data_IF_294916273625
#
_entry.id   IF_294916273625
#
_cell.length_a   1.000
_cell.length_b   1.000
_cell.length_c   1.000
_cell.angle_alpha   90.00
_cell.angle_beta   90.00
_cell.angle_gamma   90.00
#
_symmetry.space_group_name_H-M   'P 1'
#
loop_
_entity.id
_entity.type
_entity.pdbx_description
1 polymer ?
#
# COMPACT_ATOMS: atom_id res chain seq x y z
N UNK A 1 16.25 -1.43 23.11
CA UNK A 1 15.34 -1.80 22.09
C UNK A 1 15.49 -2.72 21.61
N UNK A 2 14.49 -3.85 21.10
CA UNK A 2 14.64 -5.43 20.64
C UNK A 2 14.31 -5.00 18.94
N UNK A 3 12.88 -5.15 19.03
CA UNK A 3 12.38 -4.86 17.29
C UNK A 3 11.92 -3.94 16.54
N UNK A 4 13.07 -3.79 15.85
CA UNK A 4 12.16 -2.57 14.40
C UNK A 4 10.95 -2.89 14.14
N UNK A 5 9.86 -1.52 13.44
CA UNK A 5 9.05 -1.77 12.77
C UNK A 5 9.47 -1.82 11.45
N UNK A 6 10.53 -1.25 10.92
CA UNK A 6 11.05 -1.09 9.36
C UNK A 6 12.41 -1.34 9.32
N UNK A 7 12.83 -1.63 7.82
CA UNK A 7 14.30 -1.74 7.98
C UNK A 7 13.91 -1.05 6.54
N UNK A 8 14.82 -0.13 6.19
CA UNK A 8 15.18 0.83 5.00
C UNK A 8 16.32 0.04 4.10
N UNK A 9 16.50 -0.10 3.40
CA UNK A 9 17.72 -0.87 1.99
C UNK A 9 17.35 0.18 1.11
N UNK A 10 18.42 0.30 0.27
CA UNK A 10 18.94 1.39 -0.84
C UNK A 10 17.75 1.11 -1.75
N UNK A 11 16.84 0.15 -2.19
CA UNK A 11 15.96 -0.47 -2.79
C UNK A 11 14.69 -0.35 -2.80
N UNK A 12 14.26 -0.79 -1.00
CA UNK A 12 13.38 -1.00 -0.94
C UNK A 12 12.85 -0.85 1.03
N UNK A 13 11.93 -0.43 1.08
CA UNK A 13 11.48 -0.65 2.49
C UNK A 13 10.61 -1.68 3.08
N UNK A 14 11.23 -2.71 3.66
CA UNK A 14 10.40 -3.74 4.75
C UNK A 14 9.93 -3.44 5.90
N UNK A 15 8.60 -3.71 6.04
CA UNK A 15 7.39 -2.84 6.98
C UNK A 15 7.09 -4.27 7.73
N UNK A 16 6.57 -3.66 9.06
CA UNK A 16 5.64 -4.72 9.47
C UNK A 16 4.68 -3.47 9.58
N UNK A 17 3.19 -4.37 9.29
CA UNK A 17 1.59 -3.76 9.26
C UNK A 17 1.38 -4.60 9.38
N UNK A 18 -0.01 -4.05 10.01
CA UNK A 18 -1.59 -5.22 10.29
C UNK A 18 -2.07 -5.44 8.94
N UNK A 19 -2.29 -7.13 8.51
CA UNK A 19 -3.00 -7.39 7.46
C UNK A 19 -3.79 -8.13 8.25
N UNK A 20 -4.83 -8.37 7.33
CA UNK A 20 -6.17 -9.46 7.53
C UNK A 20 -5.54 -10.77 6.77
N UNK A 21 -5.69 -11.63 7.76
CA UNK A 21 -5.09 -13.27 7.21
C UNK A 21 -5.69 -13.49 6.27
N UNK A 22 -7.03 -13.32 5.69
CA UNK A 22 -7.71 -14.06 4.66
C UNK A 22 -7.52 -13.11 3.68
N UNK A 23 -7.57 -11.76 3.46
CA UNK A 23 -6.85 -11.30 2.51
C UNK A 23 -5.47 -11.86 2.06
N UNK A 24 -4.41 -11.66 2.83
CA UNK A 24 -3.30 -12.44 2.32
C UNK A 24 -3.32 -13.84 1.60
N UNK A 25 -4.57 -14.49 2.61
CA UNK A 25 -4.42 -16.29 1.76
C UNK A 25 -5.14 -15.97 0.64
N UNK A 26 -6.15 -15.15 0.27
CA UNK A 26 -6.75 -15.02 -0.97
C UNK A 26 -6.09 -14.68 -2.05
N UNK A 27 -4.90 -13.86 -1.74
CA UNK A 27 -3.89 -13.37 -3.08
C UNK A 27 -2.84 -14.53 -3.01
N UNK A 28 -2.75 -15.45 -1.81
CA UNK A 28 -1.74 -16.65 -2.27
C UNK A 28 -2.45 -18.21 -2.45
N UNK A 29 -3.65 -17.72 -2.60
CA UNK A 29 -4.69 -18.72 -3.51
C UNK A 29 -5.05 -18.26 -5.05
N UNK A 30 -5.24 -17.17 -5.13
CA UNK A 30 -5.17 -16.35 -6.87
C UNK A 30 -4.10 -16.57 -7.43
N UNK A 31 -2.80 -16.47 -6.73
CA UNK A 31 -1.38 -16.96 -7.73
C UNK A 31 -0.24 -17.35 -6.30
N UNK A 32 -0.03 -18.31 -6.20
CA UNK A 32 1.47 -18.66 -5.44
C UNK A 32 2.26 -17.51 -5.31
N UNK A 33 2.98 -17.24 -4.31
CA UNK A 33 3.83 -16.01 -4.19
C UNK A 33 3.34 -14.58 -3.54
N UNK A 34 1.90 -14.16 -3.92
CA UNK A 34 1.57 -13.21 -3.63
C UNK A 34 0.96 -13.29 -1.98
N UNK A 35 0.68 -13.82 -1.75
CA UNK A 35 0.73 -13.87 -0.42
C UNK A 35 2.02 -13.16 0.47
N UNK A 36 2.95 -13.90 -0.05
CA UNK A 36 4.28 -13.73 0.24
C UNK A 36 4.83 -12.15 0.01
N UNK A 37 4.42 -11.91 -1.20
CA UNK A 37 4.83 -10.72 -1.72
C UNK A 37 4.27 -9.76 -0.58
N UNK A 38 3.18 -9.37 -0.37
CA UNK A 38 2.46 -8.24 0.47
C UNK A 38 2.53 -8.59 1.81
N UNK A 39 3.65 -9.81 2.10
CA UNK A 39 3.99 -9.58 3.68
C UNK A 39 5.49 -9.66 3.83
N UNK A 40 5.97 -8.96 2.63
CA UNK A 40 7.69 -9.06 2.28
C UNK A 40 8.52 -9.41 2.42
N UNK A 41 7.81 -10.94 2.04
CA UNK A 41 9.20 -12.29 2.11
C UNK A 41 9.17 -12.27 0.85
N UNK A 42 10.15 -11.22 0.36
CA UNK A 42 10.53 -11.20 -1.09
C UNK A 42 11.22 -12.71 -1.66
N UNK A 43 11.84 -13.32 -1.15
CA UNK A 43 12.74 -14.08 -1.38
C UNK A 43 11.76 -15.44 -1.63
N UNK A 44 11.09 -15.64 -0.72
CA UNK A 44 9.82 -16.65 -0.86
C UNK A 44 8.82 -16.43 -2.02
N UNK A 45 8.28 -15.30 -2.01
CA UNK A 45 7.66 -14.73 -2.85
C UNK A 45 8.01 -14.83 -4.36
N UNK A 46 9.34 -14.30 -4.83
CA UNK A 46 9.53 -14.70 -6.40
C UNK A 46 9.60 -16.33 -6.52
N UNK A 47 10.39 -17.36 -5.68
CA UNK A 47 10.81 -18.28 -5.76
C UNK A 47 9.09 -18.81 -6.24
N UNK A 48 8.30 -18.64 -5.35
CA UNK A 48 6.81 -19.42 -6.20
C UNK A 48 6.59 -18.78 -6.94
N UNK A 49 6.40 -17.27 -7.36
CA UNK A 49 6.05 -16.94 -8.47
C UNK A 49 6.00 -17.61 -9.68
N UNK A 50 8.03 -17.59 -9.71
CA UNK A 50 8.46 -18.19 -10.80
C UNK A 50 8.49 -19.46 -10.73
N UNK A 51 8.12 -20.56 -9.47
CA UNK A 51 7.34 -21.86 -9.52
C UNK A 51 6.02 -22.41 -10.30
N UNK A 52 5.06 -21.04 -9.92
CA UNK A 52 3.65 -21.12 -10.50
C UNK A 52 3.73 -20.82 -11.99
N UNK A 53 4.32 -20.55 -12.52
CA UNK A 53 4.96 -20.28 -14.22
C UNK A 53 4.89 -21.53 -14.75
N UNK A 54 6.28 -21.67 -13.95
CA UNK A 54 7.36 -22.65 -14.61
C UNK A 54 5.80 -24.42 -13.93
N UNK A 55 5.53 -25.21 -13.22
CA UNK A 55 4.80 -26.00 -12.90
C UNK A 55 3.31 -26.03 -13.68
N UNK A 56 2.44 -24.49 -13.41
CA UNK A 56 1.10 -24.55 -14.26
C UNK A 56 1.11 -24.77 -16.01
N UNK A 57 2.77 -24.35 -16.50
CA UNK A 57 2.49 -24.51 -17.67
C UNK A 57 2.88 -25.86 -17.92
N UNK A 58 3.67 -26.64 -17.41
CA UNK A 58 4.05 -28.02 -17.72
C UNK A 58 2.56 -28.73 -17.29
N UNK A 59 1.52 -28.44 -16.55
CA UNK A 59 0.91 -29.30 -15.60
C UNK A 59 -0.57 -28.81 -16.72
N UNK A 60 -0.53 -27.46 -17.48
CA UNK A 60 -1.71 -27.20 -18.17
C UNK A 60 -2.92 -26.95 -17.22
N UNK A 61 -2.93 -26.17 -15.63
CA UNK A 61 -3.79 -25.82 -14.73
C UNK A 61 -4.95 -24.81 -15.28
N UNK A 62 -3.95 -23.91 -15.83
CA UNK A 62 -5.31 -22.54 -16.49
C UNK A 62 -6.15 -23.36 -17.24
N UNK A 63 -5.92 -24.15 -18.33
CA UNK A 63 -6.12 -24.88 -19.26
C UNK A 63 -7.87 -25.55 -18.96
N UNK A 64 -7.01 -26.58 -17.44
CA UNK A 64 -7.83 -27.33 -17.38
C UNK A 64 -9.16 -26.44 -16.15
N UNK A 65 -8.55 -25.57 -15.67
CA UNK A 65 -9.51 -24.52 -15.03
C UNK A 65 -10.56 -23.97 -16.19
N UNK A 66 -10.40 -23.65 -17.20
CA UNK A 66 -11.14 -23.07 -17.74
C UNK A 66 -12.22 -24.12 -19.23
N UNK A 67 -11.50 -25.27 -18.86
CA UNK A 67 -12.49 -25.88 -19.80
C UNK A 67 -13.37 -26.62 -18.48
N UNK A 68 -13.08 -27.06 -17.69
CA UNK A 68 -13.68 -27.52 -16.54
C UNK A 68 -15.10 -26.30 -15.77
N UNK A 69 -14.82 -24.97 -16.02
CA UNK A 69 -15.57 -23.80 -15.79
C UNK A 69 -16.55 -23.60 -17.01
N UNK A 70 -16.68 -23.84 -18.08
CA UNK A 70 -17.19 -24.30 -19.44
C UNK A 70 -17.90 -25.68 -19.45
N UNK A 71 -17.79 -26.26 -18.23
CA UNK A 71 -18.50 -27.50 -18.77
C UNK A 71 -18.00 -28.68 -19.34
N UNK A 72 -16.65 -28.47 -20.15
CA UNK A 72 -15.63 -29.95 -21.37
C UNK A 72 -15.07 -30.56 -19.79
N UNK A 73 -15.94 -31.05 -19.15
CA UNK A 73 -14.91 -31.31 -18.17
C UNK A 73 -14.14 -33.03 -18.66
N UNK A 74 -14.39 -33.67 -19.72
CA UNK A 74 -13.39 -34.60 -20.28
C UNK A 74 -12.26 -33.74 -20.63
N UNK A 75 -12.41 -32.71 -21.43
CA UNK A 75 -11.11 -32.16 -21.98
C UNK A 75 -10.80 -31.61 -21.27
N UNK A 76 -10.95 -31.09 -19.84
CA UNK A 76 -10.26 -30.86 -18.95
C UNK A 76 -9.28 -31.85 -18.63
N UNK A 77 -9.80 -33.08 -18.19
CA UNK A 77 -8.77 -34.33 -17.86
C UNK A 77 -7.89 -34.48 -18.73
N UNK A 78 -8.13 -34.41 -20.01
CA UNK A 78 -7.64 -34.42 -21.33
C UNK A 78 -5.65 -34.40 -21.31
N UNK A 79 -6.83 -32.35 -21.20
CA UNK A 79 -5.46 -31.70 -21.38
C UNK A 79 -4.81 -31.55 -20.10
N UNK A 80 -4.83 -31.69 -18.85
CA UNK A 80 -4.18 -31.80 -17.75
C UNK A 80 -3.05 -32.38 -17.63
N UNK A 81 -1.42 -32.24 -17.37
CA UNK A 81 -0.60 -33.32 -16.90
C UNK A 81 -0.90 -33.77 -15.44
N UNK A 82 -1.09 -35.01 -15.25
CA UNK A 82 -1.18 -35.30 -14.18
C UNK A 82 -0.06 -35.53 -12.71
N UNK A 83 1.54 -35.17 -13.93
CA UNK A 83 2.50 -35.65 -13.19
C UNK A 83 3.20 -34.64 -12.99
N UNK A 84 2.36 -33.45 -13.77
CA UNK A 84 2.92 -31.86 -13.01
C UNK A 84 1.99 -31.57 -11.79
N UNK A 85 0.55 -31.82 -12.45
CA UNK A 85 -0.53 -31.63 -11.53
C UNK A 85 -0.48 -31.98 -10.02
N UNK A 86 -0.08 -33.08 -9.57
CA UNK A 86 0.14 -33.69 -8.33
C UNK A 86 0.81 -33.12 -7.46
N UNK A 87 2.59 -31.93 -8.19
CA UNK A 87 3.68 -31.24 -7.77
C UNK A 87 2.62 -29.92 -7.47
N UNK A 88 1.79 -29.49 -8.42
CA UNK A 88 1.37 -28.01 -8.26
C UNK A 88 0.31 -28.50 -7.08
N UNK A 89 -0.53 -28.80 -6.96
CA UNK A 89 -1.27 -29.00 -5.60
C UNK A 89 -0.12 -28.92 -4.50
N UNK A 90 0.70 -29.66 -3.95
CA UNK A 90 1.33 -29.60 -2.55
C UNK A 90 2.01 -28.12 -2.63
N UNK A 91 2.80 -27.82 -3.57
CA UNK A 91 2.92 -26.08 -3.46
C UNK A 91 2.14 -25.09 -3.38
N UNK A 92 0.71 -25.59 -4.42
CA UNK A 92 -0.05 -24.74 -4.48
C UNK A 92 -0.92 -24.47 -2.75
N UNK A 93 -1.19 -25.48 -2.15
CA UNK A 93 -1.33 -25.87 -0.97
C UNK A 93 -0.58 -25.19 0.18
N UNK A 94 0.71 -25.70 0.15
CA UNK A 94 1.63 -24.65 1.27
C UNK A 94 1.89 -23.54 0.85
N UNK A 95 1.24 -22.85 0.04
CA UNK A 95 1.59 -21.37 -0.38
C UNK A 95 0.26 -20.38 0.26
N UNK A 96 -0.78 -21.13 0.22
CA UNK A 96 -1.96 -20.73 0.55
C UNK A 96 -1.84 -21.48 2.33
N UNK A 97 -1.69 -21.79 2.87
CA UNK A 97 -1.35 -22.27 4.00
C UNK A 97 -0.26 -21.30 5.20
N UNK A 98 1.34 -21.16 4.63
CA UNK A 98 2.53 -20.29 4.95
C UNK A 98 1.73 -19.05 4.98
N UNK A 99 1.02 -18.50 3.97
CA UNK A 99 0.49 -17.18 3.95
C UNK A 99 -0.38 -17.19 5.28
N UNK A 100 -1.12 -17.70 4.89
CA UNK A 100 -2.09 -17.54 6.36
C UNK A 100 -0.98 -17.74 7.66
N UNK A 101 -0.74 -18.84 7.75
CA UNK A 101 0.16 -18.75 9.35
C UNK A 101 0.80 -17.73 9.51
N UNK A 102 2.03 -17.09 8.36
CA UNK A 102 2.63 -16.35 8.87
C UNK A 102 2.18 -14.52 8.86
N UNK A 103 1.17 -14.64 8.12
CA UNK A 103 0.59 -13.50 8.54
C UNK A 103 -0.23 -13.18 9.89
N UNK A 104 -0.31 -14.45 10.63
CA UNK A 104 -1.06 -14.21 12.08
C UNK A 104 0.47 -13.88 12.82
N UNK A 105 1.15 -14.62 13.07
CA UNK A 105 2.79 -14.30 13.40
C UNK A 105 3.20 -13.00 13.31
N UNK A 106 3.32 -12.66 12.00
CA UNK A 106 4.06 -11.07 11.91
C UNK A 106 3.75 -10.05 12.26
N UNK A 107 1.69 -10.63 12.30
CA UNK A 107 0.85 -9.02 13.20
C UNK A 107 1.20 -9.31 14.63
N UNK A 108 1.68 -10.84 15.06
CA UNK A 108 2.09 -10.56 16.46
C UNK A 108 3.48 -9.47 16.56
N UNK A 109 4.36 -9.84 15.90
CA UNK A 109 5.89 -8.91 15.67
C UNK A 109 5.56 -7.62 15.57
N UNK A 110 4.38 -6.85 14.87
CA UNK A 110 3.94 -5.90 14.47
C UNK A 110 3.88 -5.24 15.85
N UNK A 111 2.46 -5.93 16.51
CA UNK A 111 1.94 -5.49 18.11
C UNK A 111 3.11 -5.51 18.69
N UNK A 112 3.96 -5.79 18.80
CA UNK A 112 5.12 -6.09 20.11
C UNK A 112 6.25 -4.96 19.78
N UNK A 113 6.75 -4.81 18.08
CA UNK A 113 7.68 -3.79 17.32
C UNK A 113 7.03 -2.35 17.68
N UNK A 114 5.60 -2.31 17.75
CA UNK A 114 4.77 -1.00 17.57
C UNK A 114 5.07 -0.04 19.32
N UNK A 115 4.71 -1.21 19.76
CA UNK A 115 4.79 -0.89 21.44
C UNK A 115 6.04 -0.54 22.39
N UNK A 116 7.41 -1.44 21.40
CA UNK A 116 8.42 -1.04 21.54
C UNK A 116 9.45 0.09 21.58
N UNK A 117 8.38 0.82 19.71
CA UNK A 117 8.73 2.09 19.49
C UNK A 117 10.49 2.30 19.27
N UNK A 118 11.09 1.39 18.68
CA UNK A 118 12.16 1.78 18.34
C UNK A 118 12.85 2.63 17.17
N UNK A 119 13.67 3.20 16.98
CA UNK A 119 14.35 4.45 16.27
C UNK A 119 14.10 3.77 14.94
N UNK A 120 13.39 4.49 14.15
CA UNK A 120 13.12 4.52 12.46
C UNK A 120 14.50 5.14 11.96
N UNK A 121 15.21 4.70 11.26
CA UNK A 121 15.94 5.84 9.73
C UNK A 121 15.39 6.35 9.08
N UNK A 122 15.34 7.13 8.60
CA UNK A 122 14.92 8.24 7.85
C UNK A 122 15.13 7.62 6.39
N UNK A 123 16.54 8.72 6.53
CA UNK A 123 16.90 7.81 5.16
C UNK A 123 18.04 6.76 4.98
N UNK A 124 18.16 6.11 3.61
CA UNK A 124 19.32 5.02 3.53
C UNK A 124 19.78 5.53 2.58
N UNK A 125 20.59 6.00 1.76
CA UNK A 125 21.37 6.07 0.83
C UNK A 125 22.94 4.95 0.57
N UNK A 126 22.71 4.89 -1.43
CA UNK A 126 23.96 3.64 -1.44
C UNK A 126 24.62 4.07 -2.75
N UNK A 127 25.29 3.49 -3.24
CA UNK A 127 26.17 3.62 -4.81
C UNK A 127 24.87 3.85 -6.20
N UNK A 128 23.91 2.83 -5.61
CA UNK A 128 22.95 3.00 -6.84
C UNK A 128 21.13 3.75 -6.45
N UNK A 129 20.95 3.87 -5.62
CA UNK A 129 19.84 4.72 -5.36
C UNK A 129 19.59 5.33 -3.90
N UNK A 130 18.35 6.22 -3.85
CA UNK A 130 18.52 6.65 -2.25
C UNK A 130 16.89 6.62 -2.13
N UNK A 131 17.13 5.64 -0.94
CA UNK A 131 15.68 5.29 -0.29
C UNK A 131 15.38 6.33 0.82
N UNK A 132 14.27 6.64 0.93
CA UNK A 132 13.94 7.72 2.49
C UNK A 132 12.28 7.41 2.38
N UNK A 133 11.93 7.74 3.36
CA UNK A 133 10.72 8.00 4.22
C UNK A 133 10.22 8.99 3.41
N UNK A 134 8.74 9.48 3.11
CA UNK A 134 8.12 10.58 2.55
C UNK A 134 6.54 10.14 2.67
N UNK A 135 5.79 11.03 2.14
CA UNK A 135 4.36 10.94 2.26
C UNK A 135 3.87 11.12 0.28
N UNK A 136 3.23 10.02 0.32
CA UNK A 136 3.50 9.79 -1.25
C UNK A 136 1.67 9.36 -1.40
N UNK A 137 1.36 9.76 -2.41
CA UNK A 137 -0.36 10.04 -2.72
C UNK A 137 -0.50 8.53 -3.33
N UNK A 138 -1.30 7.79 -2.59
CA UNK A 138 -1.65 6.53 -2.91
C UNK A 138 -2.33 6.17 -4.02
N UNK A 139 -3.48 6.68 -4.32
CA UNK A 139 -3.92 6.63 -6.18
C UNK A 139 -2.97 6.81 -7.13
N UNK A 140 -1.82 7.75 -6.82
CA UNK A 140 -0.80 7.80 -8.06
C UNK A 140 -0.16 6.41 -8.45
N UNK A 141 0.14 5.65 -7.37
CA UNK A 141 0.69 4.73 -7.01
C UNK A 141 0.20 3.14 -7.66
N UNK A 142 -1.67 3.63 -7.39
CA UNK A 142 -2.29 2.73 -8.29
C UNK A 142 -2.53 3.14 -10.01
N UNK A 143 -2.47 4.35 -10.04
CA UNK A 143 -3.16 4.94 -11.50
C UNK A 143 -1.58 3.66 -12.40
N UNK A 144 -0.64 4.21 -12.06
CA UNK A 144 0.60 3.71 -12.42
C UNK A 144 1.10 2.74 -12.46
N UNK A 145 0.27 1.96 -11.42
CA UNK A 145 0.68 0.32 -11.65
C UNK A 145 -0.64 -0.39 -12.55
N UNK A 146 -1.41 0.41 -12.76
CA UNK A 146 -2.54 0.02 -13.86
C UNK A 146 -2.31 0.43 -15.07
N UNK A 147 -1.46 1.80 -15.51
CA UNK A 147 -1.04 1.38 -16.82
C UNK A 147 0.18 0.76 -17.32
N UNK A 148 0.74 0.41 -16.50
CA UNK A 148 2.01 -0.11 -16.67
C UNK A 148 2.77 -1.17 -15.43
N UNK A 149 1.97 -2.10 -15.30
CA UNK A 149 2.45 -2.99 -13.96
C UNK A 149 3.90 -2.96 -13.62
N UNK A 150 3.82 -2.19 -12.38
CA UNK A 150 5.36 -2.84 -11.79
C UNK A 150 5.49 -0.98 -11.49
N UNK A 151 4.90 0.07 -12.54
CA UNK A 151 5.84 1.22 -11.95
C UNK A 151 5.04 2.12 -10.45
N UNK A 152 4.06 1.45 -10.08
CA UNK A 152 3.72 1.97 -9.13
C UNK A 152 4.46 1.67 -8.00
N UNK A 153 4.92 0.46 -7.83
CA UNK A 153 5.59 -0.05 -7.02
C UNK A 153 7.36 0.51 -6.82
N UNK A 154 7.68 0.91 -8.29
CA UNK A 154 8.75 2.11 -8.13
C UNK A 154 8.33 3.53 -7.90
N UNK A 155 7.45 4.21 -7.85
CA UNK A 155 7.07 5.18 -7.06
C UNK A 155 7.10 5.12 -5.49
N UNK A 156 6.67 3.68 -4.87
CA UNK A 156 6.51 3.41 -3.49
C UNK A 156 8.03 3.23 -3.18
N UNK A 157 9.57 3.24 -3.57
CA UNK A 157 10.37 2.73 -4.31
C UNK A 157 10.50 1.15 -3.24
N UNK A 158 9.72 0.19 -4.42
CA UNK A 158 9.98 -0.82 -4.20
C UNK A 158 10.63 -1.39 -5.45
N UNK A 159 11.81 -0.92 -5.61
CA UNK A 159 12.79 -1.15 -6.98
C UNK A 159 12.62 -2.94 -7.11
N UNK A 160 13.37 -3.20 -6.48
CA UNK A 160 13.58 -4.78 -6.62
C UNK A 160 12.07 -5.54 -7.35
N UNK A 161 10.86 -5.13 -6.57
CA UNK A 161 9.35 -5.99 -6.65
C UNK A 161 9.11 -5.16 -7.99
N UNK A 162 9.54 -4.11 -8.06
CA UNK A 162 8.73 -3.41 -9.54
C UNK A 162 9.47 -3.70 -10.97
N UNK A 163 10.93 -4.14 -10.71
CA UNK A 163 11.50 -4.14 -11.47
C UNK A 163 11.30 -5.66 -11.78
N UNK A 164 10.94 -6.26 -10.93
CA UNK A 164 10.72 -7.97 -11.33
C UNK A 164 8.70 -8.24 -11.96
N UNK A 165 7.78 -7.05 -11.38
CA UNK A 165 6.72 -7.11 -11.43
C UNK A 165 6.53 -6.85 -13.06
N UNK A 166 7.20 -6.13 -13.80
CA UNK A 166 7.17 -5.07 -14.80
C UNK A 166 7.57 -6.18 -15.84
N UNK A 167 9.14 -6.67 -15.76
CA UNK A 167 9.55 -7.60 -16.45
C UNK A 167 8.60 -8.99 -16.73
N UNK A 168 7.73 -9.39 -15.54
CA UNK A 168 6.71 -10.61 -15.02
C UNK A 168 5.88 -10.53 -16.11
N UNK A 169 4.85 -9.17 -16.22
CA UNK A 169 4.25 -9.22 -16.67
C UNK A 169 4.08 -8.79 -18.27
N UNK A 170 5.70 -8.20 -18.33
CA UNK A 170 5.28 -8.32 -20.14
C UNK A 170 5.74 -9.42 -20.53
N UNK A 171 6.50 -10.89 -19.82
CA UNK A 171 6.19 -11.69 -20.15
C UNK A 171 5.06 -12.59 -20.29
N UNK A 172 4.07 -12.64 -19.39
CA UNK A 172 3.10 -13.02 -19.50
C UNK A 172 2.10 -11.93 -20.66
N UNK A 173 2.51 -10.93 -20.98
CA UNK A 173 1.41 -10.92 -22.33
C UNK A 173 2.36 -10.82 -23.19
N UNK A 174 3.46 -11.02 -23.60
CA UNK A 174 4.27 -11.16 -24.81
C UNK A 174 3.40 -13.17 -25.09
N UNK A 175 3.84 -13.67 -23.86
CA UNK A 175 3.35 -15.21 -24.14
C UNK A 175 1.73 -15.37 -24.46
N UNK A 176 1.01 -14.72 -23.91
CA UNK A 176 -0.56 -14.84 -23.77
C UNK A 176 -1.12 -14.17 -25.51
N UNK A 177 0.16 -13.14 -26.19
CA UNK A 177 -0.35 -12.40 -27.58
C UNK A 177 -0.99 -11.68 -27.24
N UNK A 178 -1.48 -10.91 -25.72
CA UNK A 178 -2.88 -10.19 -25.24
C UNK A 178 -2.54 -8.83 -26.02
N UNK A 179 -1.36 -8.19 -26.75
CA UNK A 179 -1.66 -6.46 -26.95
C UNK A 179 -2.07 -6.84 -28.30
N UNK A 180 -1.54 -8.22 -29.64
CA UNK A 180 -2.33 -8.34 -30.70
C UNK A 180 -3.73 -8.39 -30.26
N UNK A 181 -4.36 -9.76 -29.38
CA UNK A 181 -5.56 -9.49 -29.18
C UNK A 181 -6.36 -8.21 -29.03
N UNK A 182 -5.58 -7.29 -27.89
CA UNK A 182 -6.51 -6.33 -27.66
C UNK A 182 -6.44 -5.28 -28.89
N UNK A 183 -5.18 -5.50 -30.07
CA UNK A 183 -5.49 -4.61 -31.18
C UNK A 183 -6.68 -4.84 -32.02
N UNK A 184 -6.84 -5.99 -32.26
CA UNK A 184 -7.73 -6.98 -33.10
C UNK A 184 -8.90 -6.20 -32.24
N UNK A 185 -9.42 -6.99 -30.89
CA UNK A 185 -10.65 -6.13 -30.10
C UNK A 185 -11.12 -4.78 -30.32
N UNK A 186 -10.11 -3.65 -30.68
CA UNK A 186 -10.42 -2.20 -30.60
C UNK A 186 -10.77 -2.21 -31.97
N UNK A 187 -10.00 -2.38 -33.12
CA UNK A 187 -10.95 -3.17 -34.39
C UNK A 187 -11.76 -3.61 -34.60
N UNK A 188 -12.65 -4.15 -33.72
CA UNK A 188 -13.89 -4.88 -33.91
C UNK A 188 -13.92 -6.17 -34.63
N UNK A 189 -12.47 -6.73 -34.45
CA UNK A 189 -12.09 -8.25 -35.27
C UNK A 189 -12.55 -9.16 -34.29
N UNK A 190 -12.99 -9.62 -33.24
CA UNK A 190 -12.93 -10.07 -32.44
C UNK A 190 -13.10 -11.87 -32.50
N UNK A 191 -13.05 -12.41 -34.18
CA UNK A 191 -12.43 -13.71 -34.15
C UNK A 191 -10.81 -13.75 -34.40
N UNK A 192 -10.29 -13.03 -34.83
CA UNK A 192 -8.92 -13.05 -34.87
C UNK A 192 -8.48 -12.77 -33.49
N UNK A 193 -9.49 -11.62 -32.74
CA UNK A 193 -9.05 -11.74 -31.36
C UNK A 193 -9.04 -13.00 -30.36
N UNK A 194 -9.90 -14.04 -30.68
CA UNK A 194 -9.82 -15.01 -30.09
C UNK A 194 -8.95 -16.22 -30.59
N UNK A 195 -8.71 -16.32 -32.13
CA UNK A 195 -7.68 -17.20 -32.17
C UNK A 195 -6.29 -17.13 -31.64
N UNK A 196 -5.80 -15.63 -31.77
CA UNK A 196 -4.60 -15.08 -31.42
C UNK A 196 -4.27 -15.54 -29.60
N UNK A 197 -5.37 -15.09 -29.38
CA UNK A 197 -5.28 -15.11 -27.79
C UNK A 197 -4.51 -16.47 -27.37
N UNK A 198 -3.52 -16.88 -26.53
CA UNK A 198 -3.20 -18.31 -25.68
C UNK A 198 -3.77 -18.02 -24.15
N UNK A 199 -4.67 -19.08 -24.37
CA UNK A 199 -5.56 -18.71 -22.75
C UNK A 199 -4.94 -19.38 -21.64
N UNK A 200 -3.95 -20.36 -22.04
CA UNK A 200 -3.00 -21.10 -20.51
C UNK A 200 -2.27 -19.71 -19.84
N UNK A 201 -1.51 -18.54 -21.36
CA UNK A 201 -1.00 -17.10 -20.32
C UNK A 201 -1.72 -16.27 -20.22
N UNK A 202 -2.68 -16.32 -20.61
CA UNK A 202 -4.33 -15.25 -20.47
C UNK A 202 -4.49 -15.19 -19.41
N UNK A 203 -4.69 -16.33 -18.89
CA UNK A 203 -5.78 -16.47 -17.78
C UNK A 203 -4.98 -16.33 -16.48
N UNK A 204 -3.58 -15.92 -16.19
CA UNK A 204 -2.87 -15.49 -15.51
C UNK A 204 -3.20 -13.92 -14.92
N UNK A 205 -3.43 -13.26 -15.79
CA UNK A 205 -3.50 -12.02 -15.90
C UNK A 205 -4.48 -11.54 -14.50
N UNK A 206 -5.78 -12.03 -14.68
CA UNK A 206 -6.69 -11.94 -13.43
C UNK A 206 -6.17 -11.74 -12.13
N UNK A 207 -5.59 -12.29 -12.17
CA UNK A 207 -4.61 -12.87 -10.48
C UNK A 207 -3.45 -11.54 -10.31
N UNK A 208 -3.10 -11.34 -11.19
CA UNK A 208 -1.38 -10.81 -11.70
C UNK A 208 -2.23 -8.93 -11.77
N UNK A 209 -2.99 -8.72 -12.19
CA UNK A 209 -3.12 -7.69 -12.49
C UNK A 209 -4.17 -6.56 -11.58
N UNK A 210 -5.02 -7.52 -10.86
CA UNK A 210 -5.75 -6.93 -9.77
C UNK A 210 -4.46 -6.60 -8.63
N UNK A 211 -3.91 -7.86 -8.34
CA UNK A 211 -2.77 -7.83 -6.69
C UNK A 211 -1.49 -6.57 -7.07
N UNK A 212 -1.34 -6.21 -8.42
CA UNK A 212 -0.16 -5.09 -8.29
C UNK A 212 -0.73 -3.98 -8.32
N UNK A 213 -1.83 -2.85 -8.40
CA UNK A 213 -2.29 -2.29 -8.53
C UNK A 213 -2.86 -2.16 -7.05
N UNK A 214 -3.25 -2.97 -6.44
CA UNK A 214 -3.77 -3.29 -4.97
C UNK A 214 -2.79 -3.41 -3.95
N UNK A 215 -1.26 -3.52 -4.30
CA UNK A 215 0.22 -3.92 -3.64
C UNK A 215 0.22 -3.03 -3.69
N UNK A 216 0.69 -2.09 -4.68
CA UNK A 216 1.01 -0.58 -4.85
C UNK A 216 0.49 0.39 -3.92
N UNK A 217 -1.21 0.26 -3.77
CA UNK A 217 -1.59 1.04 -2.98
C UNK A 217 -1.52 1.27 -1.93
N UNK A 218 -1.53 0.21 -1.03
CA UNK A 218 -1.56 -0.74 0.06
C UNK A 218 0.06 -0.39 0.82
N UNK A 219 1.18 -0.69 -0.32
CA UNK A 219 2.00 0.09 -0.16
C UNK A 219 2.52 1.54 0.18
N UNK A 220 2.10 2.06 -0.38
CA UNK A 220 1.43 3.79 -0.43
C UNK A 220 1.10 4.11 0.99
N UNK A 221 -0.29 3.79 1.27
CA UNK A 221 -0.83 4.23 2.45
C UNK A 221 0.28 3.74 3.73
N UNK A 222 0.73 2.59 3.52
CA UNK A 222 1.22 2.02 4.90
C UNK A 222 2.52 2.99 5.01
N UNK A 223 3.47 2.92 3.90
CA UNK A 223 4.85 4.12 3.89
C UNK A 223 4.27 5.16 4.34
N UNK A 224 3.24 5.68 3.73
CA UNK A 224 2.86 6.80 4.67
C UNK A 224 2.76 6.91 6.18
N UNK A 225 1.81 5.90 6.72
CA UNK A 225 1.96 5.85 8.22
C UNK A 225 3.36 5.51 8.90
N UNK A 226 4.10 4.88 8.15
CA UNK A 226 5.52 4.50 8.46
C UNK A 226 6.55 6.32 8.54
N UNK A 227 6.40 6.83 7.96
CA UNK A 227 6.83 8.07 7.68
C UNK A 227 6.05 8.97 9.06
N UNK A 228 4.61 9.07 9.04
CA UNK A 228 4.39 9.82 10.09
C UNK A 228 4.45 9.68 11.32
N UNK A 229 5.05 8.25 11.87
CA UNK A 229 5.31 7.69 12.99
C UNK A 229 6.84 8.09 13.12
N UNK A 230 7.60 7.88 12.22
CA UNK A 230 9.27 8.16 12.06
C UNK A 230 9.23 10.08 13.20
N UNK A 231 8.24 10.67 12.11
CA UNK A 231 8.22 12.09 12.09
C UNK A 231 8.00 12.66 13.65
N UNK A 232 7.20 11.88 14.12
CA UNK A 232 6.20 11.82 15.48
C UNK A 232 7.11 11.66 16.27
N UNK A 233 7.70 10.58 16.31
CA UNK A 233 9.29 9.67 17.22
C UNK A 233 10.40 11.11 17.08
N UNK A 234 10.92 11.60 16.02
CA UNK A 234 11.80 12.63 15.86
C UNK A 234 11.47 13.92 16.63
N UNK A 235 10.34 14.82 15.62
CA UNK A 235 9.79 15.54 16.68
C UNK A 235 9.56 15.49 18.20
N UNK A 236 9.05 14.48 18.96
CA UNK A 236 9.04 13.87 20.53
C UNK A 236 9.99 13.92 21.15
N UNK A 237 11.45 13.20 20.51
CA UNK A 237 12.98 13.35 21.23
C UNK A 237 13.67 14.37 20.74
N UNK A 238 13.29 15.59 19.65
CA UNK A 238 14.08 16.76 19.62
C UNK A 238 13.32 17.94 20.10
N UNK A 239 11.84 18.22 20.32
CA UNK A 239 11.51 19.30 20.44
C UNK A 239 10.34 19.26 21.39
N UNK A 240 10.01 18.06 21.75
CA UNK A 240 9.56 18.01 23.19
C UNK A 240 10.43 17.84 24.37
N UNK A 241 10.46 19.05 25.03
CA UNK A 241 10.53 18.91 26.91
C UNK A 241 10.10 18.67 27.41
N UNK A 242 9.98 17.40 28.34
CA UNK A 242 9.16 16.37 29.21
C UNK A 242 8.31 17.38 30.21
N UNK A 243 9.63 18.44 31.08
CA UNK A 243 9.42 19.19 32.19
C UNK A 243 8.51 21.05 31.59
N UNK A 244 8.65 21.07 30.49
CA UNK A 244 7.87 21.82 30.10
C UNK A 244 6.17 22.22 30.33
N UNK A 245 6.02 23.25 31.51
CA UNK A 245 4.91 23.72 31.50
C UNK A 245 4.74 25.04 30.77
N UNK A 246 2.88 24.38 30.33
CA UNK A 246 2.34 25.73 29.05
C UNK A 246 2.44 27.12 30.04
N UNK A 247 2.26 27.05 31.27
CA UNK A 247 2.28 28.41 32.30
C UNK A 247 3.80 29.11 32.32
N UNK A 248 4.73 28.13 31.64
CA UNK A 248 6.07 28.76 31.82
C UNK A 248 6.36 29.62 30.18
N UNK A 249 5.91 28.82 29.27
CA UNK A 249 5.80 29.19 27.74
C UNK A 249 4.99 30.87 28.02
N UNK A 250 4.24 31.10 28.85
CA UNK A 250 3.21 32.32 28.78
C UNK A 250 4.38 33.34 29.75
N UNK A 251 4.73 33.49 30.35
CA UNK A 251 5.31 34.04 30.94
C UNK A 251 6.71 34.40 31.11
N UNK A 252 7.19 34.16 29.63
CA UNK A 252 8.13 34.85 29.20
C UNK A 252 7.84 36.23 28.22
N UNK A 253 8.47 36.87 28.34
CA UNK A 253 8.13 38.01 27.29
C UNK A 253 8.76 38.42 26.28
N UNK A 254 8.32 36.81 25.54
CA UNK A 254 8.38 36.45 24.18
C UNK A 254 6.94 36.49 23.41
N UNK A 255 6.76 36.55 22.23
CA UNK A 255 5.68 36.05 21.24
C UNK A 255 5.72 34.36 21.50
N UNK A 256 4.30 34.37 22.20
CA UNK A 256 3.85 32.40 21.25
C UNK A 256 3.47 32.89 20.15
N UNK A 257 3.95 31.90 19.14
CA UNK A 257 3.09 31.64 17.48
C UNK A 257 3.13 30.52 17.86
N UNK A 258 1.57 29.84 17.50
CA UNK A 258 0.95 28.60 17.45
C UNK A 258 0.86 28.31 16.17
N UNK A 259 1.55 27.14 15.30
CA UNK A 259 1.30 26.25 14.33
C UNK A 259 0.43 25.39 14.21
N UNK A 260 -0.16 25.08 13.07
CA UNK A 260 -0.91 23.61 13.04
C UNK A 260 -0.24 22.99 11.38
N UNK A 261 0.01 21.75 11.56
CA UNK A 261 1.09 21.28 10.53
C UNK A 261 0.02 20.00 10.20
N UNK A 262 0.14 19.68 8.57
CA UNK A 262 -0.17 18.53 8.53
C UNK A 262 1.52 17.49 8.35
N UNK A 263 1.97 16.16 9.13
CA UNK A 263 2.93 15.47 9.08
C UNK A 263 3.40 15.60 7.55
N UNK A 264 4.46 16.36 7.34
CA UNK A 264 4.98 16.09 5.93
C UNK A 264 6.89 16.37 6.06
N UNK A 265 7.60 16.96 5.06
CA UNK A 265 8.93 17.10 4.92
C UNK A 265 9.45 18.61 5.78
N UNK A 266 8.17 19.64 4.47
CA UNK A 266 7.88 21.04 5.16
C UNK A 266 7.92 21.08 6.30
N UNK A 267 7.23 20.57 7.46
CA UNK A 267 7.79 20.96 8.82
C UNK A 267 8.66 20.99 9.53
N UNK A 268 9.91 20.25 8.81
CA UNK A 268 10.99 20.28 9.39
C UNK A 268 11.84 21.32 8.79
N UNK A 269 11.38 21.17 7.70
CA UNK A 269 12.00 22.40 6.62
C UNK A 269 11.92 24.01 7.35
N UNK A 270 10.84 23.95 8.10
CA UNK A 270 10.29 25.00 8.45
C UNK A 270 10.65 25.92 10.20
N UNK A 271 11.03 24.09 10.62
CA UNK A 271 11.95 24.18 11.45
C UNK A 271 13.29 24.44 11.42
N UNK A 272 13.97 23.89 10.94
CA UNK A 272 15.49 24.33 10.27
C UNK A 272 15.93 25.63 9.80
N UNK A 273 14.62 26.08 8.88
CA UNK A 273 14.79 27.71 8.73
C UNK A 273 15.03 28.25 9.76
N UNK A 274 13.82 28.25 10.74
CA UNK A 274 13.65 29.39 12.13
C UNK A 274 14.96 28.84 12.96
N UNK A 275 15.73 27.50 13.05
CA UNK A 275 17.02 27.69 13.72
C UNK A 275 18.27 28.37 13.25
N UNK A 276 18.05 28.63 11.57
CA UNK A 276 19.25 28.99 11.18
C UNK A 276 18.99 30.56 10.92
N UNK A 277 17.45 31.04 11.13
CA UNK A 277 16.98 32.52 11.48
C UNK A 277 17.51 32.90 12.75
N UNK A 278 18.12 32.07 14.07
CA UNK A 278 18.63 32.25 15.42
C UNK A 278 17.83 31.80 16.59
N UNK A 279 16.45 31.15 16.24
CA UNK A 279 15.42 31.11 16.82
C UNK A 279 16.42 29.90 17.96
N UNK A 280 16.35 29.87 19.03
CA UNK A 280 17.12 28.66 19.96
C UNK A 280 15.77 27.61 20.06
N UNK A 281 16.50 26.45 19.77
CA UNK A 281 16.26 25.04 19.41
C UNK A 281 14.69 24.86 20.88
N UNK A 282 15.44 25.17 22.18
CA UNK A 282 14.64 25.10 23.61
C UNK A 282 13.16 26.13 22.85
N UNK A 283 13.05 27.03 22.04
CA UNK A 283 11.85 28.14 22.14
C UNK A 283 11.17 27.63 20.75
N UNK A 284 11.02 25.97 20.14
CA UNK A 284 10.75 25.38 19.16
C UNK A 284 10.21 24.00 19.84
N UNK A 285 8.66 23.99 20.06
CA UNK A 285 8.07 23.20 20.77
C UNK A 285 6.88 22.07 19.76
N UNK A 286 7.32 21.18 19.49
CA UNK A 286 6.67 20.41 18.25
C UNK A 286 5.91 19.21 19.47
N UNK A 287 4.53 19.20 19.12
CA UNK A 287 3.29 18.72 19.61
C UNK A 287 2.60 17.88 18.31
N UNK A 288 3.27 16.64 18.50
CA UNK A 288 2.69 15.45 17.32
C UNK A 288 1.10 14.76 18.02
N UNK A 289 0.06 15.32 17.27
CA UNK A 289 -0.81 15.01 17.54
C UNK A 289 -1.60 13.48 17.88
N UNK A 290 -2.10 12.43 18.90
CA UNK A 290 -2.39 11.24 18.61
C UNK A 290 -3.48 11.50 17.75
N UNK A 291 -3.92 10.55 16.34
CA UNK A 291 -5.68 10.59 15.94
C UNK A 291 -6.09 9.75 17.12
N UNK A 292 -7.68 10.14 16.86
CA UNK A 292 -8.35 9.41 17.97
C UNK A 292 -8.58 8.30 17.25
N UNK A 293 -8.44 6.71 18.09
CA UNK A 293 -8.12 5.73 17.95
C UNK A 293 -9.28 4.91 18.79
N UNK A 294 -10.51 4.36 18.67
CA UNK A 294 -11.17 4.18 20.28
C UNK A 294 -10.17 3.25 20.69
N UNK A 295 -10.74 3.49 21.77
CA UNK A 295 -10.28 2.91 23.32
C UNK A 295 -10.65 1.43 23.47
N UNK A 296 -9.53 0.52 23.25
CA UNK A 296 -9.69 -0.63 23.24
C UNK A 296 -9.78 -1.55 24.50
N UNK A 297 -10.64 -2.34 24.52
CA UNK A 297 -11.14 -3.41 25.90
C UNK A 297 -10.13 -4.44 25.95
N UNK A 298 -9.50 -4.76 26.82
CA UNK A 298 -8.37 -5.91 27.14
C UNK A 298 -9.29 -7.53 26.56
N UNK A 299 -10.43 -7.82 26.72
CA UNK A 299 -10.69 -8.67 27.34
C UNK A 299 -12.47 -8.89 26.04
N UNK A 300 -12.49 -8.68 24.56
CA UNK A 300 -13.50 -9.20 23.82
C UNK A 300 -12.31 -9.62 22.41
N UNK A 301 -13.49 -10.72 21.95
CA UNK A 301 -12.76 -11.69 21.37
C UNK A 301 -12.49 -11.45 19.70
N UNK A 302 -11.14 -11.09 19.06
CA UNK A 302 -10.38 -11.04 18.25
C UNK A 302 -10.02 -10.19 17.33
N UNK A 303 -9.31 -9.76 17.31
CA UNK A 303 -7.45 -8.36 17.04
C UNK A 303 -8.51 -7.38 15.73
N UNK A 304 -8.63 -6.36 16.57
CA UNK A 304 -9.65 -5.37 15.55
C UNK A 304 -8.24 -3.89 15.58
N UNK A 305 -6.86 -3.86 15.02
CA UNK A 305 -6.41 -2.71 14.03
C UNK A 305 -6.64 -3.73 12.83
N UNK A 306 -7.55 -2.88 12.32
CA UNK A 306 -7.79 -3.74 11.04
C UNK A 306 -7.35 -4.56 10.23
N UNK A 307 -6.52 -4.34 9.54
CA UNK A 307 -5.59 -4.55 8.30
C UNK A 307 -6.55 -4.73 7.34
N UNK A 308 -7.77 -4.21 7.08
CA UNK A 308 -8.27 -4.22 6.09
C UNK A 308 -8.00 -3.20 5.05
N UNK A 309 -7.79 -2.81 3.72
CA UNK A 309 -7.27 -1.72 2.98
C UNK A 309 -8.96 -1.31 2.65
N UNK A 310 -9.07 -0.47 2.01
CA UNK A 310 -10.26 0.32 1.39
C UNK A 310 -10.18 -0.97 0.16
N UNK A 311 -9.18 -1.23 -0.56
CA UNK A 311 -9.91 -1.68 -2.19
C UNK A 311 -9.69 -3.74 -1.81
N UNK A 312 -9.27 -3.73 -0.87
CA UNK A 312 -9.12 -5.25 -0.45
C UNK A 312 -10.34 -6.19 -0.98
N UNK A 313 -11.34 -5.86 -0.81
CA UNK A 313 -12.97 -6.35 -1.72
C UNK A 313 -12.89 -6.14 -2.91
N UNK A 314 -12.38 -5.02 -3.44
CA UNK A 314 -12.50 -4.62 -5.01
C UNK A 314 -11.55 -5.12 -5.44
N UNK A 315 -10.28 -5.39 -5.13
CA UNK A 315 -9.42 -6.45 -5.78
C UNK A 315 -9.98 -7.72 -6.15
N UNK A 316 -10.25 -8.49 -4.64
CA UNK A 316 -10.58 -9.77 -4.61
C UNK A 316 -12.10 -9.95 -5.34
N UNK A 317 -12.98 -9.15 -5.58
CA UNK A 317 -14.08 -9.05 -6.44
C UNK A 317 -13.26 -8.78 -7.89
N UNK A 318 -12.72 -8.41 -8.18
CA UNK A 318 -12.26 -7.64 -9.22
C UNK A 318 -11.20 -8.75 -10.42
N UNK A 319 -10.44 -9.75 -9.24
CA UNK A 319 -9.94 -10.34 -9.77
C UNK A 319 -10.89 -11.88 -10.23
N UNK A 320 -11.78 -12.33 -9.59
CA UNK A 320 -12.65 -13.39 -9.48
C UNK A 320 -13.62 -12.81 -11.22
N UNK A 321 -13.93 -11.44 -10.92
CA UNK A 321 -14.59 -11.05 -12.00
C UNK A 321 -14.20 -10.85 -13.46
N UNK A 322 -12.89 -10.54 -13.36
CA UNK A 322 -12.06 -10.78 -14.25
C UNK A 322 -11.37 -11.92 -14.96
N UNK A 323 -11.88 -12.77 -14.24
CA UNK A 323 -11.14 -14.52 -14.38
C UNK A 323 -12.37 -15.22 -14.98
N UNK A 324 -13.30 -15.02 -14.52
CA UNK A 324 -14.53 -15.71 -14.95
C UNK A 324 -15.25 -15.01 -16.46
N UNK A 325 -15.18 -13.25 -16.32
CA UNK A 325 -15.44 -12.28 -17.47
C UNK A 325 -14.20 -13.35 -19.00
N UNK A 326 -12.95 -13.21 -18.32
CA UNK A 326 -12.21 -13.81 -19.45
C UNK A 326 -12.17 -15.25 -20.15
N UNK A 327 -12.78 -16.41 -18.83
CA UNK A 327 -13.35 -17.57 -19.33
C UNK A 327 -14.18 -17.89 -20.20
N UNK A 328 -15.53 -17.24 -19.65
CA UNK A 328 -17.16 -16.91 -20.63
C UNK A 328 -16.86 -16.60 -21.60
N UNK A 329 -16.20 -15.29 -21.63
CA UNK A 329 -15.33 -14.30 -22.55
C UNK A 329 -15.19 -15.06 -23.39
N UNK A 330 -14.41 -16.21 -23.57
CA UNK A 330 -13.45 -17.02 -24.98
C UNK A 330 -14.83 -17.64 -25.73
N UNK A 331 -16.29 -17.88 -25.34
CA UNK A 331 -16.93 -18.69 -25.88
C UNK A 331 -18.01 -17.25 -26.59
N UNK A 332 -18.10 -16.04 -25.91
CA UNK A 332 -18.96 -15.10 -25.81
C UNK A 332 -18.48 -14.02 -27.23
N UNK A 333 -19.21 -13.29 -28.23
CA UNK A 333 -18.75 -12.74 -29.09
C UNK A 333 -17.91 -12.22 -29.25
N UNK A 334 -17.82 -11.08 -28.22
CA UNK A 334 -16.82 -9.61 -27.76
C UNK A 334 -15.34 -10.43 -27.40
N UNK A 335 -15.10 -11.96 -27.26
CA UNK A 335 -14.22 -12.28 -26.88
C UNK A 335 -13.67 -12.26 -25.26
N UNK A 336 -12.67 -13.03 -24.97
CA UNK A 336 -11.90 -12.92 -23.57
C UNK A 336 -11.17 -11.65 -22.78
N UNK A 337 -11.05 -10.72 -23.83
CA UNK A 337 -10.32 -9.65 -23.66
C UNK A 337 -11.52 -8.50 -23.17
N UNK A 338 -11.92 -8.36 -24.03
CA UNK A 338 -13.77 -7.02 -23.56
C UNK A 338 -14.30 -7.95 -22.38
N UNK A 339 -14.75 -9.12 -22.80
CA UNK A 339 -15.28 -9.68 -21.04
C UNK A 339 -14.70 -9.84 -19.95
N UNK A 340 -13.29 -10.09 -20.10
CA UNK A 340 -12.47 -10.00 -18.85
C UNK A 340 -12.41 -8.22 -18.31
N UNK A 341 -12.32 -7.34 -19.02
CA UNK A 341 -11.57 -6.14 -18.56
C UNK A 341 -13.30 -5.74 -18.35
N UNK A 342 -14.58 -5.77 -18.62
CA UNK A 342 -15.77 -5.58 -18.56
C UNK A 342 -16.31 -6.23 -17.17
N UNK A 343 -15.52 -8.03 -16.99
CA UNK A 343 -15.31 -8.81 -15.56
C UNK A 343 -15.14 -7.55 -14.29
N UNK A 344 -13.66 -7.41 -14.90
CA UNK A 344 -13.12 -6.64 -13.67
C UNK A 344 -13.35 -5.30 -13.00
N UNK A 345 -14.23 -4.60 -13.88
CA UNK A 345 -14.49 -2.94 -13.49
C UNK A 345 -15.90 -3.58 -12.74
N UNK A 346 -16.65 -4.78 -13.14
CA UNK A 346 -18.06 -4.75 -12.48
C UNK A 346 -17.50 -5.18 -10.80
N UNK A 347 -16.43 -6.13 -11.29
CA UNK A 347 -16.06 -6.85 -9.53
C UNK A 347 -15.44 -5.35 -9.09
N UNK A 348 -14.77 -4.48 -9.26
CA UNK A 348 -14.09 -3.45 -8.39
C UNK A 348 -15.37 -2.85 -7.83
N UNK A 349 -16.26 -2.28 -9.11
CA UNK A 349 -16.99 -1.32 -8.52
C UNK A 349 -18.27 -1.46 -7.56
N UNK A 350 -18.20 -3.08 -7.82
CA UNK A 350 -19.40 -3.71 -6.82
C UNK A 350 -18.31 -3.75 -5.45
N UNK A 351 -17.06 -4.50 -5.67
CA UNK A 351 -15.86 -4.36 -4.06
C UNK A 351 -16.52 -2.95 -3.67
N UNK A 352 -16.05 -1.81 -3.79
CA UNK A 352 -15.88 -0.65 -3.62
C UNK A 352 -17.51 -0.30 -2.73
N UNK A 353 -18.23 -0.59 -3.71
CA UNK A 353 -20.18 -0.46 -3.93
C UNK A 353 -20.47 -1.23 -1.90
N UNK A 354 -19.96 -2.25 -1.82
CA UNK A 354 -20.24 -3.44 -0.28
C UNK A 354 -19.48 -2.68 0.46
N UNK A 355 -18.45 -2.25 0.15
CA UNK A 355 -17.73 -1.25 1.49
C UNK A 355 -18.44 -0.17 1.72
N UNK A 356 -18.91 0.57 1.07
CA UNK A 356 -19.35 1.82 1.19
C UNK A 356 -20.55 2.00 2.12
N UNK A 357 -21.32 0.79 1.64
CA UNK A 357 -22.42 0.57 2.48
C UNK A 357 -21.79 -0.06 3.59
N UNK A 358 -20.96 -0.82 3.91
CA UNK A 358 -20.51 -1.44 5.11
C UNK A 358 -19.93 -0.08 6.15
N UNK A 359 -19.24 0.71 5.93
CA UNK A 359 -18.92 1.97 6.11
C UNK A 359 -20.18 2.74 6.64
N UNK A 360 -21.18 3.17 5.73
CA UNK A 360 -22.15 3.82 6.05
C UNK A 360 -23.02 3.34 7.27
N UNK A 361 -23.19 1.93 7.23
CA UNK A 361 -23.89 1.56 8.47
C UNK A 361 -23.10 1.40 9.84
N UNK A 362 -21.83 1.44 9.61
CA UNK A 362 -21.18 1.83 10.27
C UNK A 362 -21.10 3.09 11.51
N UNK A 363 -21.85 3.77 11.23
CA UNK A 363 -22.01 5.22 12.30
C UNK A 363 -20.98 6.38 12.23
N UNK A 364 -19.76 6.34 11.75
CA UNK A 364 -18.58 7.24 11.73
C UNK A 364 -18.47 7.72 10.48
N UNK A 365 -18.83 8.88 10.49
CA UNK A 365 -17.91 9.65 9.60
C UNK A 365 -16.86 10.29 10.37
N UNK A 366 -15.87 9.88 10.38
CA UNK A 366 -14.60 10.46 10.18
C UNK A 366 -13.96 12.25 9.95
N UNK A 367 -14.42 12.92 10.71
CA UNK A 367 -14.13 14.41 10.78
C UNK A 367 -12.40 13.91 10.43
N UNK A 368 -11.62 14.28 8.88
CA UNK A 368 -10.06 14.56 9.34
C UNK A 368 -9.78 15.40 9.92
N UNK A 369 -9.27 15.11 10.85
CA UNK A 369 -8.32 16.00 11.83
C UNK A 369 -6.96 16.61 10.88
N UNK A 370 -6.91 17.22 10.02
CA UNK A 370 -5.94 17.75 9.22
C UNK A 370 -4.45 18.08 10.07
N UNK A 371 -5.06 18.75 11.22
CA UNK A 371 -3.87 18.83 12.10
C UNK A 371 -3.33 18.26 12.74
N UNK A 372 -2.12 17.23 12.29
CA UNK A 372 -1.43 16.33 12.70
C UNK A 372 -0.26 17.03 13.97
N UNK A 373 0.31 18.19 13.40
CA UNK A 373 1.61 18.70 14.60
C UNK A 373 0.83 19.67 14.90
N UNK A 374 0.99 20.38 15.81
CA UNK A 374 0.91 21.56 16.49
C UNK A 374 2.12 21.76 17.12
N UNK A 375 3.00 22.91 16.26
CA UNK A 375 4.05 23.78 16.57
C UNK A 375 4.30 25.16 16.94
N UNK A 376 4.52 25.27 18.60
CA UNK A 376 4.84 26.73 19.16
C UNK A 376 5.84 27.01 19.00
N UNK A 377 6.11 28.00 18.91
CA UNK A 377 7.00 29.30 18.43
C UNK A 377 7.84 30.19 19.39
N UNK A 378 8.35 30.64 20.41
CA UNK A 378 8.84 31.90 20.79
C UNK A 378 10.03 32.57 19.86
N UNK A 379 9.47 33.80 19.44
CA UNK A 379 10.30 34.96 19.07
C UNK A 379 10.26 35.74 19.59
N UNK A 380 10.63 36.82 19.23
CA UNK A 380 10.95 38.49 19.47
C UNK A 380 9.94 38.77 18.80
N UNK A 381 9.17 40.14 18.67
CA UNK A 381 7.93 40.74 18.17
C UNK A 381 9.21 41.18 16.72
N UNK A 382 10.00 41.13 16.71
CA UNK A 382 10.82 41.70 16.00
C UNK A 382 10.95 40.76 14.62
N UNK A 383 10.99 39.65 15.14
CA UNK A 383 11.23 38.08 14.13
C UNK A 383 9.94 38.02 13.83
N UNK A 384 8.68 38.37 14.32
CA UNK A 384 7.34 37.74 13.91
C UNK A 384 6.65 38.01 12.49
N UNK A 385 7.19 38.49 11.29
CA UNK A 385 6.66 38.61 10.23
C UNK A 385 8.05 37.52 9.26
N UNK A 386 8.78 37.85 9.79
CA UNK A 386 9.87 36.67 9.21
C UNK A 386 8.97 35.25 9.37
N UNK A 387 8.86 34.85 10.66
CA UNK A 387 8.22 33.32 11.33
C UNK A 387 6.96 33.18 10.55
N UNK A 388 6.25 34.01 10.48
CA UNK A 388 5.20 33.89 9.67
C UNK A 388 5.00 33.59 8.10
N UNK A 389 5.83 34.38 7.74
CA UNK A 389 6.62 34.21 6.29
C UNK A 389 7.08 32.74 5.69
N UNK A 390 7.74 32.17 6.84
CA UNK A 390 8.58 30.91 7.05
C UNK A 390 7.38 30.08 7.32
N UNK A 391 6.47 29.72 8.33
CA UNK A 391 5.57 28.96 8.45
C UNK A 391 4.41 28.84 7.20
N UNK A 392 4.08 30.06 6.77
CA UNK A 392 2.98 29.77 5.26
C UNK A 392 4.03 29.63 3.87
N UNK A 393 5.12 29.59 4.00
CA UNK A 393 6.18 29.01 3.17
C UNK A 393 6.31 27.35 2.86
N UNK A 394 6.17 27.24 4.60
CA UNK A 394 6.49 25.35 4.66
C UNK A 394 4.85 25.07 5.09
N UNK A 395 4.10 25.48 4.29
CA UNK A 395 2.46 24.70 4.13
C UNK A 395 1.82 24.26 5.81
N UNK A 396 2.36 25.63 6.48
CA UNK A 396 1.16 25.51 7.66
C UNK A 396 -0.51 26.05 7.23
N UNK A 397 -1.09 24.91 8.17
CA UNK A 397 -2.71 24.67 7.95
C UNK A 397 -3.01 26.15 8.47
N UNK A 398 -2.61 26.54 9.61
CA UNK A 398 -3.10 28.15 10.31
C UNK A 398 -1.95 28.04 11.72
N UNK A 399 -1.96 29.18 11.33
CA UNK A 399 -1.08 30.33 12.36
C UNK A 399 -1.90 31.39 13.45
N UNK A 400 -1.58 31.18 14.33
CA UNK A 400 -2.17 32.04 15.69
C UNK A 400 -1.08 32.89 16.88
N UNK A 401 -1.50 33.76 17.18
CA UNK A 401 -0.82 34.40 18.10
C UNK A 401 -1.30 34.56 19.55
N UNK A 402 -0.52 33.83 20.65
CA UNK A 402 -1.20 34.34 22.05
C UNK A 402 -1.22 35.59 22.73
N UNK A 403 0.35 36.32 22.64
CA UNK A 403 0.91 37.42 22.97
C UNK A 403 0.69 38.65 22.27
N UNK A 404 -0.67 39.10 21.74
CA UNK A 404 -0.99 40.33 21.61
C UNK A 404 -0.38 41.59 22.30
N UNK A 405 0.57 42.64 22.01
CA UNK A 405 0.55 43.70 22.94
C UNK A 405 -0.49 44.44 22.04
N UNK A 406 -1.46 44.87 23.16
CA UNK A 406 -2.51 45.79 22.99
C UNK A 406 -1.53 46.96 22.58
N UNK A 407 -1.55 47.31 21.56
CA UNK A 407 -1.21 48.45 20.84
C UNK A 407 -1.67 48.30 19.08
N UNK A 408 -3.19 48.43 18.99
CA UNK A 408 -3.42 48.61 17.66
C UNK A 408 -3.51 50.21 17.86
#
# INVERSE_FOLDING_TARGET
>A
MRRSRAYLSQFSTNQLHLRHPWVVTFFAFSYPGFGNLILHRYAKAFILIIWEIFINNEAKVNLAIMYTLQGHFETAKAVINERWFILYVGIYMYAIWDSYRSTLDINKQYLLADREDAPLDPIRMGPWDTNYLDKRVPWVALAWSMLVPGLGHMYVHKVISGVFIFGYTIAIMYYSHLPQSIHFTLVGDFVQAKQIINMQWCLYLPSIYTFIFYDAYVSAVEQNKLFEKEQSQFLRLNYRDPKLQLSQLLKVKKMLVVATFEQSIFLELAITAMEQMGIPKGNLHAFPMDKWKEPRSVLDSIHRADGYSMLDLAAILGTCFMLLGAIYGFELKWGPVLWGIIGAVLGIALGFFIKFIMMKKSGNGDKRITSEVVLMVQCETSQWELVKKILWENTALGISTVNENPSA
#
